data_IF_083200535798
#
_entry.id   IF_083200535798
#
_cell.length_a   1.000
_cell.length_b   1.000
_cell.length_c   1.000
_cell.angle_alpha   90.00
_cell.angle_beta   90.00
_cell.angle_gamma   90.00
#
_symmetry.space_group_name_H-M   'P 1'
#
loop_
_entity.id
_entity.type
_entity.pdbx_description
1 polymer ?
#
# COMPACT_ATOMS: atom_id res chain seq x y z
N UNK A 1 8.33 -8.70 21.67
CA UNK A 1 8.17 -9.98 21.59
C UNK A 1 7.07 -10.66 20.30
N UNK A 2 7.46 -11.25 20.26
CA UNK A 2 6.39 -12.27 18.84
C UNK A 2 4.76 -12.12 19.02
N UNK A 3 3.73 -12.19 19.13
CA UNK A 3 3.31 -12.44 19.80
C UNK A 3 2.51 -13.60 18.60
N UNK A 4 2.65 -14.73 18.51
CA UNK A 4 2.23 -15.23 17.13
C UNK A 4 2.42 -17.18 17.64
N UNK A 5 2.33 -17.96 18.81
CA UNK A 5 2.86 -18.99 18.74
C UNK A 5 1.65 -19.98 19.74
N UNK A 6 0.31 -19.19 19.35
CA UNK A 6 -0.45 -20.20 20.59
C UNK A 6 -1.79 -19.66 19.73
N UNK A 7 -2.50 -18.89 19.45
CA UNK A 7 -3.48 -18.08 19.71
C UNK A 7 -3.91 -16.94 18.43
N UNK A 8 -4.99 -17.27 17.54
CA UNK A 8 -5.68 -16.69 16.86
C UNK A 8 -6.49 -15.41 17.53
N UNK A 9 -5.36 -14.49 17.05
CA UNK A 9 -5.42 -12.97 17.62
C UNK A 9 -6.80 -12.74 16.71
N UNK A 10 -8.16 -12.45 17.18
CA UNK A 10 -8.56 -11.89 17.21
C UNK A 10 -8.72 -10.39 16.07
N UNK A 11 -7.50 -9.65 16.45
CA UNK A 11 -7.20 -8.21 15.53
C UNK A 11 -6.69 -8.67 14.04
N UNK A 12 -6.04 -10.24 13.89
CA UNK A 12 -5.83 -10.86 12.65
C UNK A 12 -7.05 -10.71 11.49
N UNK A 13 -8.19 -11.10 12.16
CA UNK A 13 -9.68 -11.01 11.28
C UNK A 13 -9.62 -9.29 10.84
N UNK A 14 -9.29 -8.64 11.72
CA UNK A 14 -9.42 -7.13 11.58
C UNK A 14 -8.53 -6.74 10.44
N UNK A 15 -7.33 -7.41 9.80
CA UNK A 15 -6.72 -7.34 9.18
C UNK A 15 -6.72 -8.41 7.40
N UNK A 16 -7.28 -9.28 7.74
CA UNK A 16 -8.37 -10.14 6.49
C UNK A 16 -9.52 -8.52 5.95
N UNK A 17 -10.51 -8.40 6.96
CA UNK A 17 -11.34 -6.76 6.30
C UNK A 17 -10.20 -6.28 5.51
N UNK A 18 -9.39 -5.45 5.96
CA UNK A 18 -9.06 -4.23 5.56
C UNK A 18 -8.19 -5.07 4.59
N UNK A 19 -7.32 -6.21 4.24
CA UNK A 19 -7.31 -6.85 2.97
C UNK A 19 -8.43 -6.48 2.27
N UNK A 20 -9.38 -7.36 2.34
CA UNK A 20 -10.40 -7.39 1.33
C UNK A 20 -11.02 -6.24 1.12
N UNK A 21 -11.04 -4.87 2.04
CA UNK A 21 -11.17 -3.95 1.68
C UNK A 21 -10.79 -3.26 0.75
N UNK A 22 -9.43 -2.88 1.22
CA UNK A 22 -8.28 -2.53 0.02
C UNK A 22 -8.53 -3.11 -1.32
N UNK A 23 -8.52 -4.47 -1.24
CA UNK A 23 -9.06 -5.21 -2.91
C UNK A 23 -10.27 -4.43 -3.25
N UNK A 24 -10.45 -4.30 -2.81
CA UNK A 24 -12.48 -3.51 -3.32
C UNK A 24 -12.19 -2.74 -3.49
N UNK A 25 -11.11 -1.16 -2.44
CA UNK A 25 -11.15 -0.38 -3.22
C UNK A 25 -10.69 -0.27 -4.64
N UNK A 26 -9.06 -0.76 -4.93
CA UNK A 26 -8.90 -0.93 -5.95
C UNK A 26 -9.44 -1.44 -7.05
N UNK A 27 -10.20 -2.41 -6.98
CA UNK A 27 -11.31 -3.27 -8.01
C UNK A 27 -12.01 -1.86 -8.46
N UNK A 28 -12.74 -1.15 -7.74
CA UNK A 28 -13.45 -0.01 -7.67
C UNK A 28 -12.69 1.23 -8.34
N UNK A 29 -11.46 1.55 -8.14
CA UNK A 29 -11.17 2.31 -8.60
C UNK A 29 -10.10 2.11 -10.12
N UNK A 30 -10.24 0.88 -10.51
CA UNK A 30 -9.67 0.39 -11.90
C UNK A 30 -11.56 0.39 -13.21
N UNK A 31 -12.20 0.03 -12.33
CA UNK A 31 -13.47 0.23 -12.85
C UNK A 31 -14.01 1.95 -13.03
N UNK A 32 -13.64 2.46 -12.59
CA UNK A 32 -14.00 4.31 -12.38
C UNK A 32 -12.71 4.80 -13.77
N UNK A 33 -11.70 4.13 -13.69
CA UNK A 33 -10.54 4.57 -14.64
C UNK A 33 -11.00 5.18 -15.84
N UNK A 34 -12.13 4.25 -16.19
CA UNK A 34 -12.50 4.67 -17.68
C UNK A 34 -13.03 5.85 -18.15
N UNK A 35 -13.56 6.51 -16.62
CA UNK A 35 -14.75 7.66 -16.82
C UNK A 35 -14.39 8.50 -16.30
N UNK A 36 -13.39 8.44 -14.99
CA UNK A 36 -12.73 10.11 -14.33
C UNK A 36 -11.51 10.10 -14.77
N UNK A 37 -11.47 11.44 -14.10
CA UNK A 37 -10.02 11.61 -14.30
C UNK A 37 -9.02 11.40 -13.32
N UNK A 38 -7.70 11.29 -13.47
CA UNK A 38 -6.97 10.69 -12.44
C UNK A 38 -6.61 11.57 -10.73
N UNK A 39 -6.25 12.50 -11.17
CA UNK A 39 -6.91 13.75 -10.23
C UNK A 39 -8.26 13.55 -9.47
N UNK A 40 -9.26 13.31 -9.91
CA UNK A 40 -10.50 13.06 -9.26
C UNK A 40 -10.76 12.15 -8.29
N UNK A 41 -9.92 10.71 -8.72
CA UNK A 41 -9.93 9.35 -8.15
C UNK A 41 -9.03 9.84 -7.24
N UNK A 42 -7.87 10.49 -7.16
CA UNK A 42 -7.05 10.71 -5.43
C UNK A 42 -7.41 11.69 -5.01
N UNK A 43 -8.28 12.67 -5.28
CA UNK A 43 -9.06 13.70 -4.62
C UNK A 43 -10.26 13.19 -3.44
N UNK A 44 -10.87 12.19 -4.15
CA UNK A 44 -11.97 11.32 -3.29
C UNK A 44 -11.24 10.04 -2.84
N UNK A 45 -10.40 9.58 -3.33
CA UNK A 45 -9.67 8.69 -2.06
C UNK A 45 -9.60 9.40 -1.02
N UNK A 46 -8.44 10.35 -0.98
CA UNK A 46 -7.80 11.23 0.05
C UNK A 46 -9.07 12.15 1.29
N UNK A 47 -10.35 12.42 0.19
CA UNK A 47 -10.98 12.91 1.17
C UNK A 47 -12.13 11.71 2.30
N UNK A 48 -12.13 10.53 1.00
CA UNK A 48 -12.26 9.42 2.04
C UNK A 48 -11.43 9.07 3.27
N UNK A 49 -10.13 9.19 2.97
CA UNK A 49 -9.60 8.97 4.45
C UNK A 49 -9.43 9.27 5.80
N UNK A 50 -9.85 10.48 5.15
CA UNK A 50 -10.07 12.44 6.10
C UNK A 50 -11.08 11.79 6.65
N UNK A 51 -12.53 11.61 6.09
CA UNK A 51 -13.17 10.96 6.68
C UNK A 51 -13.82 10.07 7.31
N UNK A 52 -13.21 8.86 7.21
CA UNK A 52 -13.20 7.89 7.64
C UNK A 52 -11.86 8.08 9.01
N UNK A 53 -11.06 8.40 9.04
CA UNK A 53 -9.92 9.07 10.14
C UNK A 53 -10.94 9.87 11.15
N UNK A 54 -11.62 10.95 10.68
CA UNK A 54 -12.15 11.70 11.12
C UNK A 54 -13.16 11.03 12.37
N UNK A 55 -13.88 10.62 11.22
CA UNK A 55 -15.47 9.22 12.02
C UNK A 55 -14.53 8.80 13.37
N UNK A 56 -13.53 7.91 13.07
CA UNK A 56 -12.72 6.71 13.90
C UNK A 56 -12.26 7.78 15.05
N UNK A 57 -11.20 9.03 14.98
CA UNK A 57 -11.03 9.98 15.78
C UNK A 57 -11.98 10.79 16.83
N UNK A 58 -13.27 10.87 16.48
CA UNK A 58 -14.17 11.37 17.07
C UNK A 58 -14.89 10.42 17.64
N UNK A 59 -15.17 9.04 17.25
CA UNK A 59 -15.48 8.24 18.07
C UNK A 59 -14.44 6.98 18.92
N UNK A 60 -13.06 6.58 19.01
CA UNK A 60 -12.43 5.54 19.39
C UNK A 60 -11.20 6.72 20.02
N UNK A 61 -11.23 8.78 20.09
CA UNK A 61 -10.06 9.60 19.89
C UNK A 61 -10.00 9.82 21.71
N UNK A 62 -11.40 9.73 21.85
CA UNK A 62 -11.72 10.33 23.74
C UNK A 62 -10.92 9.24 24.36
N UNK A 63 -10.75 7.64 23.86
CA UNK A 63 -9.96 7.03 25.16
C UNK A 63 -11.07 6.70 25.72
N UNK A 64 -12.09 6.76 25.75
CA UNK A 64 -13.31 5.37 26.39
C UNK A 64 -13.33 4.38 26.26
N UNK A 65 -12.62 4.07 24.83
CA UNK A 65 -12.51 2.16 24.62
C UNK A 65 -11.29 1.84 24.98
N UNK A 66 -10.42 2.68 25.95
CA UNK A 66 -8.55 2.10 26.68
C UNK A 66 -8.60 0.98 27.24
N UNK A 67 -8.02 0.09 26.39
CA UNK A 67 -7.86 -1.59 26.66
C UNK A 67 -6.97 -1.57 28.05
N UNK A 68 -6.69 -2.51 28.72
CA UNK A 68 -5.85 -2.69 29.49
C UNK A 68 -3.93 -2.73 28.52
N UNK A 69 -2.79 -2.26 29.22
CA UNK A 69 -1.44 -2.16 28.59
C UNK A 69 -1.12 -4.16 28.21
N UNK A 70 -1.05 -4.30 27.27
CA UNK A 70 -0.62 -5.76 27.09
C UNK A 70 -1.54 -6.14 26.03
N UNK A 71 -3.40 -5.67 26.03
CA UNK A 71 -3.93 -6.44 24.87
C UNK A 71 -3.82 -6.08 23.37
N UNK A 72 -4.24 -6.82 22.82
CA UNK A 72 -4.02 -6.59 21.37
C UNK A 72 -4.60 -5.26 21.04
N UNK A 73 -5.61 -5.46 21.65
CA UNK A 73 -6.51 -3.81 20.68
C UNK A 73 -5.83 -2.46 22.10
N UNK A 74 -4.76 -2.58 22.43
CA UNK A 74 -4.09 -1.46 23.25
C UNK A 74 -3.47 -0.05 22.27
N UNK A 75 -3.07 -0.95 20.76
CA UNK A 75 -3.09 0.13 19.90
C UNK A 75 -4.39 0.46 18.95
N UNK A 76 -5.18 -0.19 19.00
CA UNK A 76 -6.48 0.37 18.28
C UNK A 76 -7.29 1.96 18.92
N UNK A 77 -7.56 1.41 20.18
CA UNK A 77 -8.03 2.06 20.86
C UNK A 77 -7.16 3.12 22.43
N UNK A 78 -6.17 3.35 21.74
CA UNK A 78 -5.26 4.25 22.25
C UNK A 78 -5.59 5.95 22.42
N UNK A 79 -5.77 6.28 23.57
CA UNK A 79 -6.09 7.96 23.58
C UNK A 79 -5.34 8.50 22.25
N UNK A 80 -5.45 9.57 21.81
CA UNK A 80 -5.22 10.31 20.89
C UNK A 80 -4.34 11.43 21.78
N UNK A 81 -3.16 11.58 21.57
CA UNK A 81 -2.78 12.67 21.78
C UNK A 81 -2.18 13.60 20.65
N UNK A 82 -2.27 15.02 21.21
CA UNK A 82 -1.64 16.09 20.49
C UNK A 82 -0.17 15.98 20.25
N UNK A 83 0.33 16.13 18.88
CA UNK A 83 1.71 15.91 19.13
C UNK A 83 2.03 16.97 19.18
N UNK A 84 3.68 16.95 19.84
CA UNK A 84 4.56 18.20 19.98
C UNK A 84 4.40 19.38 18.70
N UNK A 85 4.59 20.46 18.85
CA UNK A 85 4.59 21.58 17.65
C UNK A 85 5.89 21.24 16.81
N UNK A 86 7.54 20.89 17.65
CA UNK A 86 8.28 20.30 17.15
C UNK A 86 8.18 19.31 16.03
N UNK A 87 6.84 18.70 16.11
CA UNK A 87 7.24 16.97 15.50
C UNK A 87 6.00 17.49 14.11
N UNK A 88 5.53 18.79 14.07
CA UNK A 88 4.56 19.49 12.89
C UNK A 88 5.39 19.74 11.88
N UNK A 89 6.58 19.65 11.67
CA UNK A 89 7.04 19.73 10.26
C UNK A 89 7.65 18.76 9.32
N UNK A 90 7.28 17.58 10.25
CA UNK A 90 7.08 15.90 10.17
C UNK A 90 5.83 15.70 9.51
N UNK A 91 5.10 15.87 10.21
CA UNK A 91 3.52 15.72 9.56
C UNK A 91 3.51 16.43 8.22
N UNK A 92 3.84 17.61 7.99
CA UNK A 92 3.48 18.67 7.06
C UNK A 92 4.58 17.74 5.74
N UNK A 93 5.93 17.46 5.73
CA UNK A 93 6.54 16.69 4.97
C UNK A 93 5.57 15.45 4.79
N UNK A 94 5.93 14.49 5.07
CA UNK A 94 5.07 13.46 4.58
C UNK A 94 3.69 13.83 4.22
N UNK A 95 2.87 14.80 4.99
CA UNK A 95 1.63 14.37 4.52
C UNK A 95 1.73 15.20 2.17
N UNK A 96 3.06 16.19 2.44
CA UNK A 96 3.12 17.03 1.24
C UNK A 96 4.02 16.22 0.24
N UNK A 97 4.92 15.08 0.47
CA UNK A 97 5.47 13.81 0.43
C UNK A 97 4.67 13.28 -0.58
N UNK A 98 3.68 12.68 0.41
CA UNK A 98 2.51 11.35 0.21
C UNK A 98 1.76 12.20 -0.95
N UNK A 99 1.63 13.47 -0.61
CA UNK A 99 0.06 14.15 -1.87
C UNK A 99 1.03 14.32 -3.43
N UNK A 100 2.27 15.16 -3.03
CA UNK A 100 3.16 14.99 -4.18
C UNK A 100 3.38 13.67 -5.35
N UNK A 101 3.98 12.43 -4.64
CA UNK A 101 4.23 11.18 -4.59
C UNK A 101 2.72 10.54 -5.34
N UNK A 102 1.65 11.08 -5.17
CA UNK A 102 0.37 10.25 -5.60
C UNK A 102 -0.32 11.29 -6.82
N UNK A 103 0.03 12.64 -6.93
CA UNK A 103 -0.27 13.10 -8.15
C UNK A 103 1.38 12.90 -9.17
N UNK A 104 2.16 12.31 -8.81
CA UNK A 104 2.91 11.96 -9.72
C UNK A 104 2.93 10.65 -10.07
N UNK A 105 2.44 9.85 -9.49
CA UNK A 105 1.79 8.63 -9.49
C UNK A 105 0.91 8.53 -10.67
N UNK A 106 -0.04 9.37 -10.51
CA UNK A 106 -1.97 9.22 -11.18
C UNK A 106 -1.27 10.15 -12.70
N UNK A 107 0.10 11.02 -12.74
CA UNK A 107 0.22 11.55 -14.29
C UNK A 107 1.18 10.15 -14.75
N UNK A 108 1.82 9.37 -14.30
CA UNK A 108 2.98 8.40 -14.67
C UNK A 108 1.74 7.26 -15.28
N UNK A 109 0.83 6.67 -14.66
CA UNK A 109 -0.20 6.37 -15.33
C UNK A 109 -1.16 6.82 -16.34
N UNK A 110 -0.98 8.21 -16.79
CA UNK A 110 -2.18 8.90 -17.35
C UNK A 110 -0.78 8.64 -19.32
N UNK A 111 0.34 8.65 -18.94
CA UNK A 111 1.52 9.55 -19.75
C UNK A 111 2.06 8.12 -20.29
N UNK A 112 1.96 6.71 -19.27
CA UNK A 112 2.79 5.57 -19.91
C UNK A 112 1.73 4.49 -19.99
N UNK A 113 1.97 2.99 -20.04
CA UNK A 113 0.92 2.17 -20.13
C UNK A 113 1.42 1.76 -18.50
N UNK A 114 0.17 1.06 -18.10
CA UNK A 114 0.73 0.78 -16.75
C UNK A 114 0.93 -0.28 -16.65
N UNK A 115 1.68 -1.25 -17.71
CA UNK A 115 2.39 -2.42 -17.27
C UNK A 115 4.23 -2.39 -17.43
N UNK A 116 4.50 -0.36 -17.92
CA UNK A 116 5.82 -0.36 -17.61
C UNK A 116 5.93 0.13 -16.04
N UNK A 117 4.34 0.73 -14.79
CA UNK A 117 4.87 1.41 -13.73
C UNK A 117 4.65 0.87 -13.26
N UNK A 118 3.82 -0.64 -13.29
CA UNK A 118 4.29 -2.04 -12.12
C UNK A 118 5.51 -2.54 -11.65
N UNK A 119 6.52 -2.18 -12.58
CA UNK A 119 7.49 -3.12 -12.16
C UNK A 119 8.46 -1.66 -11.24
N UNK A 120 7.92 -0.57 -11.42
CA UNK A 120 8.53 0.55 -10.04
C UNK A 120 8.01 0.35 -8.98
N UNK A 121 6.87 0.03 -8.79
CA UNK A 121 6.22 -0.26 -7.34
C UNK A 121 6.71 -1.29 -6.73
N UNK A 122 7.52 -2.07 -7.44
CA UNK A 122 8.50 -3.49 -6.62
C UNK A 122 10.26 -2.65 -6.36
N UNK A 123 9.94 -1.76 -6.55
CA UNK A 123 11.42 -0.71 -5.89
C UNK A 123 10.58 -0.22 -4.53
N UNK A 124 9.73 0.36 -4.19
CA UNK A 124 9.72 0.73 -2.71
C UNK A 124 10.06 -0.66 -2.02
N UNK A 125 10.06 -2.07 -2.49
CA UNK A 125 10.91 -3.30 -1.33
C UNK A 125 11.71 -2.76 -1.11
N UNK A 126 12.78 -2.71 -1.74
CA UNK A 126 14.25 -2.73 -1.46
C UNK A 126 14.64 -1.11 -0.60
N UNK A 127 13.65 -0.04 -0.87
CA UNK A 127 13.57 0.98 -0.29
C UNK A 127 13.21 1.10 1.39
N UNK A 128 12.50 0.25 1.14
CA UNK A 128 11.81 0.14 2.41
C UNK A 128 12.56 -0.59 3.44
N UNK A 129 13.49 -1.80 2.94
CA UNK A 129 15.06 -2.18 3.60
C UNK A 129 15.86 -0.81 3.63
N UNK A 130 16.16 -0.19 3.10
CA UNK A 130 17.20 0.41 2.89
C UNK A 130 16.76 1.22 4.14
N UNK A 131 15.24 2.50 4.31
CA UNK A 131 15.21 3.23 5.50
C UNK A 131 15.04 2.25 6.43
N UNK A 132 14.48 1.38 6.55
CA UNK A 132 14.51 0.29 7.18
C UNK A 132 15.64 0.30 8.37
N UNK A 133 16.55 -0.49 7.52
CA UNK A 133 18.31 -0.38 8.24
C UNK A 133 19.05 1.18 8.40
N UNK A 134 18.49 2.11 7.68
CA UNK A 134 19.22 3.28 8.09
C UNK A 134 18.36 4.02 9.44
N UNK A 135 17.14 4.33 9.15
CA UNK A 135 16.63 4.80 10.58
C UNK A 135 16.33 3.58 11.45
N UNK A 136 16.20 2.37 11.61
CA UNK A 136 15.63 1.65 12.66
C UNK A 136 17.07 0.63 13.01
N UNK A 137 18.02 0.83 12.13
CA UNK A 137 19.65 -0.24 12.59
C UNK A 137 18.80 -1.83 12.21
N UNK A 138 17.46 -2.11 12.58
CA UNK A 138 17.18 -2.92 11.74
C UNK A 138 16.84 -4.04 11.16
N UNK A 139 18.30 -5.08 11.05
CA UNK A 139 18.43 -5.83 9.76
C UNK A 139 17.24 -7.01 9.65
N UNK A 140 16.32 -7.27 8.30
CA UNK A 140 15.42 -8.30 8.23
C UNK A 140 16.12 -9.59 8.67
N UNK A 141 15.05 -10.14 9.75
CA UNK A 141 15.39 -11.63 10.14
C UNK A 141 15.33 -12.44 8.73
N UNK A 142 15.95 -13.75 9.13
CA UNK A 142 15.94 -15.35 8.07
C UNK A 142 14.36 -14.85 7.37
N UNK A 143 13.24 -15.01 8.30
CA UNK A 143 12.05 -15.44 7.94
C UNK A 143 11.57 -14.41 6.64
N UNK A 144 12.24 -12.91 7.49
CA UNK A 144 11.39 -11.38 6.72
C UNK A 144 12.19 -11.49 4.82
N UNK A 145 13.99 -11.89 5.30
CA UNK A 145 14.63 -12.74 3.61
C UNK A 145 13.51 -13.29 2.65
N UNK A 146 13.13 -14.68 3.56
CA UNK A 146 12.34 -15.76 2.58
C UNK A 146 10.95 -14.77 2.10
N UNK A 147 10.61 -14.14 2.91
CA UNK A 147 9.17 -13.63 2.48
C UNK A 147 9.38 -12.39 1.26
N UNK A 148 10.36 -11.46 1.54
CA UNK A 148 10.82 -10.53 0.30
C UNK A 148 11.15 -11.38 -1.14
N UNK A 149 12.05 -12.32 -1.05
CA UNK A 149 12.63 -13.35 -1.94
C UNK A 149 11.16 -13.66 -2.56
N UNK A 150 9.98 -14.47 -1.94
CA UNK A 150 9.25 -14.68 -2.33
C UNK A 150 7.91 -13.73 -3.38
N UNK A 151 7.86 -12.54 -2.74
CA UNK A 151 7.46 -11.44 -3.25
C UNK A 151 8.26 -10.76 -4.55
N UNK A 152 9.28 -10.65 -4.70
CA UNK A 152 10.02 -9.94 -5.64
C UNK A 152 10.17 -11.48 -6.29
N UNK A 153 9.97 -12.71 -6.11
CA UNK A 153 9.47 -13.91 -7.28
C UNK A 153 8.81 -13.68 -7.94
N UNK A 154 7.35 -13.20 -7.06
CA UNK A 154 5.86 -13.18 -7.56
C UNK A 154 6.07 -11.94 -8.56
N UNK A 155 5.97 -11.18 -8.57
CA UNK A 155 6.89 -9.99 -9.27
C UNK A 155 7.26 -10.15 -10.44
N UNK A 156 8.29 -10.82 -10.15
CA UNK A 156 9.72 -10.82 -11.68
C UNK A 156 8.67 -12.17 -12.73
N UNK A 157 7.64 -13.34 -12.31
CA UNK A 157 7.05 -14.22 -12.85
C UNK A 157 6.34 -13.63 -13.07
N UNK A 158 5.30 -12.36 -12.96
CA UNK A 158 4.01 -11.91 -13.12
C UNK A 158 4.65 -10.82 -14.76
N UNK A 159 5.84 -9.99 -14.61
CA UNK A 159 6.08 -9.33 -15.42
C UNK A 159 6.97 -10.18 -16.39
N UNK A 160 7.62 -11.42 -16.10
CA UNK A 160 7.60 -12.26 -16.90
C UNK A 160 6.53 -13.00 -17.90
N UNK A 161 6.00 -13.32 -17.16
CA UNK A 161 4.16 -13.98 -17.85
C UNK A 161 3.62 -12.73 -18.77
N UNK A 162 3.68 -11.34 -18.74
CA UNK A 162 3.22 -10.48 -19.20
C UNK A 162 4.36 -9.59 -20.26
N UNK A 163 5.22 -10.23 -20.57
CA UNK A 163 6.21 -10.01 -21.34
C UNK A 163 6.00 -11.08 -22.76
N UNK A 164 5.80 -12.50 -21.90
CA UNK A 164 5.61 -13.57 -23.15
C UNK A 164 4.53 -13.14 -23.94
N UNK A 165 3.32 -13.20 -23.11
CA UNK A 165 2.08 -13.09 -23.58
C UNK A 165 2.07 -11.54 -24.96
N UNK A 166 2.49 -10.64 -24.31
CA UNK A 166 2.90 -9.33 -25.19
C UNK A 166 3.60 -10.22 -26.67
N UNK A 167 4.24 -10.94 -26.29
CA UNK A 167 5.08 -11.36 -27.66
C UNK A 167 4.33 -12.52 -28.65
N UNK A 168 3.42 -13.51 -27.96
CA UNK A 168 2.82 -14.35 -28.54
C UNK A 168 1.91 -13.06 -29.10
N UNK A 169 0.72 -11.92 -28.86
CA UNK A 169 -0.24 -11.74 -29.48
C UNK A 169 0.54 -10.51 -31.20
N UNK A 170 1.79 -10.14 -30.49
CA UNK A 170 2.78 -9.98 -31.55
C UNK A 170 3.05 -10.94 -32.46
N UNK A 171 3.06 -12.33 -32.82
CA UNK A 171 3.42 -13.33 -33.32
C UNK A 171 2.48 -13.69 -34.12
N UNK A 172 0.88 -13.23 -33.60
CA UNK A 172 -0.38 -13.52 -33.79
C UNK A 172 -0.54 -12.63 -35.37
N UNK A 173 -0.31 -11.38 -34.92
CA UNK A 173 -0.79 -10.52 -35.34
C UNK A 173 0.16 -10.05 -36.96
N UNK A 174 1.45 -10.43 -36.95
CA UNK A 174 2.12 -10.67 -38.19
C UNK A 174 1.50 -11.34 -38.99
N UNK A 175 0.90 -10.98 -40.30
CA UNK A 175 0.26 -11.58 -41.02
C UNK A 175 2.01 -12.28 -41.57
N UNK A 176 1.68 -13.95 -41.67
CA UNK A 176 2.65 -14.92 -41.87
C UNK A 176 3.02 -14.42 -43.50
N UNK A 177 4.15 -13.54 -43.97
CA UNK A 177 4.72 -13.20 -45.33
C UNK A 177 5.40 -14.41 -45.36
N UNK A 178 4.09 -15.37 -46.35
CA UNK A 178 4.36 -16.39 -47.10
C UNK A 178 4.37 -16.12 -48.70
N UNK A 179 5.19 -15.50 -49.39
CA UNK A 179 5.18 -15.22 -50.47
C UNK A 179 6.37 -16.50 -50.82
#
# INVERSE_FOLDING_TARGET
TRPGAGVIQPAAILVLISAFCYASSHMMTRRMRLTESAMTLNFFVQVGFILVSLTFGLFAGDGHLAQPKGSTWEFLFRPWHVPPIADWWAFVATGVAVGVGGLMMSQAYRTTEAALVAPFEYIGMPMAIFWGVLVFGTWPDRTAWAGIALICGAGLYTLWRETARKKKDLDVAAPSGDI
#
